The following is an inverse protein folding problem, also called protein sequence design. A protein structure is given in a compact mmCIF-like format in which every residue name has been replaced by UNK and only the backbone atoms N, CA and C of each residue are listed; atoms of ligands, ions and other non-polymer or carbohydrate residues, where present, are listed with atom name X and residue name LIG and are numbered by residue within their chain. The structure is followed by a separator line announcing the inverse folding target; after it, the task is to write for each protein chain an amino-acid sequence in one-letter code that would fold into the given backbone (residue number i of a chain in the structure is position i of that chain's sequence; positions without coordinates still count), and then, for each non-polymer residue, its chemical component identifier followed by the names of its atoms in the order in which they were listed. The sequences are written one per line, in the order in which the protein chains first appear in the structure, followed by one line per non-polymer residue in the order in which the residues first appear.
data_IF_259136083831
#
_entry.id   IF_259136083831
#
_cell.length_a   1.000
_cell.length_b   1.000
_cell.length_c   1.000
_cell.angle_alpha   90.00
_cell.angle_beta   90.00
_cell.angle_gamma   90.00
#
_symmetry.space_group_name_H-M   'P 1'
#
loop_
_entity.id
_entity.type
_entity.pdbx_description
1 polymer ?
#
# COMPACT_ATOMS: atom_id res chain seq x y z
N UNK A 1 3.17 -7.36 -17.36
CA UNK A 1 2.51 -6.98 -16.11
C UNK A 1 3.43 -7.24 -15.30
N UNK A 2 4.63 -7.06 -14.25
CA UNK A 2 4.92 -7.16 -13.34
C UNK A 2 3.70 -6.92 -12.06
N UNK A 3 2.83 -8.13 -11.51
CA UNK A 3 1.87 -7.62 -10.58
C UNK A 3 1.83 -6.96 -9.70
N UNK A 4 1.74 -6.02 -9.09
CA UNK A 4 1.21 -4.93 -8.12
C UNK A 4 1.17 -5.35 -6.81
N UNK A 5 0.61 -6.36 -6.79
CA UNK A 5 0.49 -7.41 -5.54
C UNK A 5 1.68 -7.56 -4.90
N UNK A 6 2.76 -7.59 -5.13
CA UNK A 6 3.92 -8.43 -4.90
C UNK A 6 4.77 -7.69 -3.28
N UNK A 7 4.56 -6.23 -3.76
CA UNK A 7 5.08 -5.64 -2.58
C UNK A 7 3.87 -5.37 -1.40
N UNK A 8 2.49 -5.51 -1.44
CA UNK A 8 1.40 -5.51 -0.78
C UNK A 8 1.26 -6.73 0.03
N UNK A 9 1.58 -7.74 0.04
CA UNK A 9 1.62 -8.90 0.87
C UNK A 9 2.43 -9.15 2.01
N UNK A 10 3.73 -8.26 1.45
CA UNK A 10 5.11 -8.25 2.88
C UNK A 10 4.39 -6.45 3.54
N UNK A 11 3.53 -5.80 3.08
CA UNK A 11 3.20 -5.13 3.49
C UNK A 11 2.28 -5.12 5.16
N UNK A 12 0.74 -5.92 4.40
CA UNK A 12 0.05 -6.47 5.05
C UNK A 12 0.46 -7.62 6.53
N UNK A 13 1.17 -8.77 6.18
CA UNK A 13 1.95 -9.54 6.77
C UNK A 13 2.43 -8.44 7.94
N UNK A 14 3.24 -7.46 8.18
CA UNK A 14 3.96 -6.93 9.00
C UNK A 14 2.88 -5.78 9.57
N UNK A 15 2.04 -5.27 9.08
CA UNK A 15 0.89 -4.73 9.33
C UNK A 15 -0.05 -5.76 10.33
N UNK A 16 -0.13 -6.48 10.35
CA UNK A 16 -0.65 -7.57 11.61
C UNK A 16 0.24 -7.72 12.12
N UNK A 17 1.31 -8.32 12.17
CA UNK A 17 2.42 -8.35 13.30
C UNK A 17 1.76 -7.27 14.14
N UNK A 18 2.43 -6.22 13.49
CA UNK A 18 2.59 -4.81 14.38
C UNK A 18 0.72 -4.37 15.17
N UNK A 19 0.25 -4.49 14.19
CA UNK A 19 -1.54 -4.19 15.19
C UNK A 19 -1.54 -5.33 16.00
N UNK A 20 -0.60 -6.88 15.65
CA UNK A 20 -0.98 -7.36 17.09
C UNK A 20 -0.13 -6.78 18.20
N UNK A 21 1.00 -6.47 17.60
CA UNK A 21 1.84 -6.17 18.70
C UNK A 21 1.34 -4.75 19.84
N UNK A 22 0.66 -3.64 19.02
CA UNK A 22 -0.19 -2.77 19.93
C UNK A 22 -1.24 -3.25 20.50
N UNK A 23 -2.25 -4.77 19.85
CA UNK A 23 -3.17 -5.36 21.17
C UNK A 23 -2.16 -6.04 22.16
N UNK A 24 -1.39 -6.43 21.82
CA UNK A 24 -0.75 -7.07 23.43
C UNK A 24 0.22 -6.01 23.96
N UNK A 25 0.54 -4.76 23.38
CA UNK A 25 1.15 -3.88 24.63
C UNK A 25 -0.35 -3.40 25.44
N UNK A 26 -1.34 -3.03 24.71
CA UNK A 26 -2.52 -2.61 25.50
C UNK A 26 -2.87 -4.12 26.44
N UNK A 27 -2.64 -5.17 26.20
CA UNK A 27 -3.12 -5.95 26.91
C UNK A 27 -1.82 -6.28 28.19
N UNK A 28 -0.82 -5.82 27.99
CA UNK A 28 -0.10 -5.84 28.93
C UNK A 28 -0.01 -5.03 30.23
N UNK A 29 -0.85 -3.61 29.69
CA UNK A 29 -0.90 -2.38 30.45
C UNK A 29 -2.36 -2.72 31.43
N UNK A 30 -2.78 -3.60 30.75
CA UNK A 30 -4.03 -4.01 31.50
C UNK A 30 -3.52 -5.00 32.87
N UNK A 31 -2.88 -6.09 32.61
CA UNK A 31 -2.74 -6.67 33.49
C UNK A 31 -1.43 -6.16 34.55
N UNK A 32 -1.23 -4.91 33.95
CA UNK A 32 -0.16 -4.22 34.76
C UNK A 32 0.91 -4.61 34.82
N UNK A 33 1.37 -5.50 34.10
CA UNK A 33 2.84 -5.65 33.57
C UNK A 33 3.70 -4.67 33.17
N UNK A 34 3.22 -3.42 32.27
CA UNK A 34 3.46 -1.99 31.98
C UNK A 34 3.29 -1.02 32.92
N UNK A 35 4.02 0.06 33.20
CA UNK A 35 3.65 1.65 32.97
C UNK A 35 3.12 2.00 32.14
N UNK A 36 2.37 2.90 32.49
CA UNK A 36 1.26 3.75 31.29
C UNK A 36 2.72 4.34 30.39
N UNK A 37 3.57 4.98 31.17
CA UNK A 37 4.65 5.74 29.98
C UNK A 37 5.43 4.62 29.21
N UNK A 38 5.66 3.03 29.99
CA UNK A 38 6.69 2.40 28.77
C UNK A 38 4.93 2.09 28.39
N UNK A 39 4.08 1.56 28.30
CA UNK A 39 2.84 1.50 27.46
C UNK A 39 3.05 2.72 26.03
N UNK A 40 2.78 3.48 26.03
CA UNK A 40 3.11 4.44 25.52
C UNK A 40 3.89 4.76 24.33
N UNK A 41 5.19 4.73 25.05
CA UNK A 41 6.72 4.46 24.50
C UNK A 41 6.71 2.93 23.84
N UNK A 42 6.04 2.21 23.79
CA UNK A 42 6.09 1.26 23.03
C UNK A 42 4.80 1.07 22.29
N UNK A 43 3.63 2.16 22.32
CA UNK A 43 2.93 2.17 21.41
C UNK A 43 3.47 3.10 20.21
N UNK A 44 4.34 4.35 20.65
CA UNK A 44 4.84 5.25 19.54
C UNK A 44 5.63 4.68 18.73
N UNK A 45 6.39 3.67 19.43
CA UNK A 45 7.62 3.24 18.03
C UNK A 45 6.81 2.22 17.23
N UNK A 46 6.05 1.61 17.66
CA UNK A 46 5.09 0.45 16.90
C UNK A 46 4.24 1.31 16.25
N UNK A 47 3.64 2.75 15.97
CA UNK A 47 3.38 3.31 14.91
C UNK A 47 4.22 3.55 14.29
N UNK A 48 5.00 4.16 14.79
CA UNK A 48 6.52 4.48 13.73
C UNK A 48 6.98 3.36 12.77
N UNK A 49 7.36 2.05 13.39
CA UNK A 49 7.57 1.39 12.43
C UNK A 49 6.33 1.35 11.43
N UNK A 50 4.72 1.14 11.62
CA UNK A 50 3.95 0.97 10.57
C UNK A 50 4.01 1.95 9.56
N UNK A 51 4.51 3.38 10.19
CA UNK A 51 4.27 4.65 9.06
C UNK A 51 5.95 4.29 8.10
N UNK A 52 6.72 3.53 8.49
CA UNK A 52 7.77 3.17 8.45
C UNK A 52 7.76 2.12 7.16
N UNK A 53 6.42 1.16 7.48
CA UNK A 53 6.10 0.21 6.01
C UNK A 53 5.60 0.52 4.93
N UNK A 54 4.44 1.29 5.59
CA UNK A 54 3.81 2.31 4.51
C UNK A 54 4.17 2.81 3.50
N UNK A 55 5.09 3.68 4.24
CA UNK A 55 6.31 4.60 3.16
C UNK A 55 7.50 3.58 2.12
N UNK A 56 7.33 2.45 2.50
CA UNK A 56 8.39 1.38 1.71
C UNK A 56 7.18 0.98 0.92
N UNK A 57 6.44 0.60 0.88
CA UNK A 57 4.93 0.07 0.15
C UNK A 57 4.82 0.88 -1.05
N UNK A 58 4.51 2.32 -0.40
CA UNK A 58 4.35 3.31 -1.42
C UNK A 58 5.48 3.57 -2.39
N UNK A 59 6.71 3.58 -1.56
CA UNK A 59 7.93 3.81 -2.80
C UNK A 59 7.75 2.65 -3.54
N UNK A 60 7.96 1.76 -3.60
CA UNK A 60 7.82 0.24 -4.30
C UNK A 60 6.60 0.23 -5.31
N UNK A 61 5.21 0.84 -4.93
CA UNK A 61 4.51 1.26 -6.09
C UNK A 61 4.44 2.10 -6.94
N UNK A 62 5.20 3.21 -6.65
CA UNK A 62 6.05 4.27 -7.42
C UNK A 62 6.93 3.76 -8.71
N UNK A 63 7.41 3.29 -8.23
CA UNK A 63 8.86 2.69 -8.85
C UNK A 63 8.26 2.11 -9.90
N UNK A 64 7.34 0.87 -9.28
CA UNK A 64 6.54 0.07 -10.42
C UNK A 64 5.39 0.82 -11.49
N UNK A 65 5.05 2.10 -11.17
CA UNK A 65 4.45 2.79 -11.72
C UNK A 65 5.18 3.36 -13.30
N UNK A 66 6.17 4.02 -12.34
CA UNK A 66 7.23 4.67 -13.44
C UNK A 66 7.86 3.83 -13.95
N UNK A 67 8.42 2.33 -14.08
CA UNK A 67 8.70 1.60 -14.51
C UNK A 67 8.10 1.21 -15.35
N UNK A 68 6.56 1.28 -15.39
CA UNK A 68 5.14 0.45 -16.56
C UNK A 68 5.40 1.80 -17.79
N UNK A 69 5.60 3.15 -16.99
CA UNK A 69 5.53 4.04 -18.03
C UNK A 69 6.57 4.10 -19.01
N UNK A 70 7.94 4.14 -18.35
CA UNK A 70 8.91 3.73 -18.98
C UNK A 70 9.30 2.66 -20.16
N UNK A 71 8.41 1.19 -19.89
CA UNK A 71 8.61 0.30 -20.62
C UNK A 71 7.40 0.54 -21.91
N UNK A 72 6.63 1.51 -21.41
CA UNK A 72 4.86 1.45 -22.48
C UNK A 72 3.96 0.93 -22.22
N UNK A 73 4.18 0.25 -20.97
CA UNK A 73 2.87 -0.55 -20.79
C UNK A 73 1.77 -0.31 -20.04
N UNK A 74 1.85 1.55 -19.64
CA UNK A 74 1.05 2.10 -19.80
C UNK A 74 0.99 3.35 -20.61
N UNK A 75 0.01 3.55 -21.55
CA UNK A 75 -0.54 4.94 -21.79
C UNK A 75 -0.04 6.53 -21.22
N UNK A 76 1.39 6.73 -22.12
CA UNK A 76 1.70 8.27 -21.05
C UNK A 76 0.50 9.23 -21.84
N UNK A 77 -0.80 9.01 -21.17
CA UNK A 77 -1.94 10.32 -21.79
C UNK A 77 -1.92 11.13 -20.63
N UNK A 78 -2.30 12.62 -21.02
CA UNK A 78 -2.38 13.52 -19.90
C UNK A 78 -2.88 13.54 -18.74
N UNK A 79 -4.15 12.93 -18.77
CA UNK A 79 -4.10 12.23 -17.34
C UNK A 79 -4.12 11.42 -16.64
N UNK A 80 -3.52 10.09 -17.22
CA UNK A 80 -2.32 9.37 -16.46
C UNK A 80 -1.01 10.11 -15.92
N UNK A 81 -0.60 11.01 -16.77
CA UNK A 81 0.83 11.48 -15.91
C UNK A 81 0.32 12.50 -14.84
N UNK A 82 -1.01 13.40 -14.90
CA UNK A 82 -1.52 14.10 -14.10
C UNK A 82 -1.61 13.29 -12.98
N UNK A 83 -2.41 12.32 -13.20
CA UNK A 83 -2.91 11.05 -11.82
C UNK A 83 -1.52 10.49 -10.78
N UNK A 84 -0.38 10.39 -11.97
CA UNK A 84 0.83 10.01 -11.27
C UNK A 84 1.53 11.55 -10.90
N UNK A 85 1.36 12.41 -11.06
CA UNK A 85 2.04 14.04 -10.19
C UNK A 85 1.27 13.68 -9.05
N UNK A 86 0.27 13.85 -8.73
CA UNK A 86 -1.00 13.58 -7.66
C UNK A 86 -0.09 12.37 -6.65
N UNK A 87 -0.15 11.38 -6.87
CA UNK A 87 0.37 10.15 -6.13
C UNK A 87 1.96 10.50 -5.91
N UNK A 88 2.73 11.11 -6.50
CA UNK A 88 3.95 11.91 -5.73
C UNK A 88 3.55 12.72 -5.19
N UNK A 89 2.89 13.77 -5.38
CA UNK A 89 2.20 14.68 -4.55
C UNK A 89 2.20 14.39 -2.77
N UNK A 90 1.75 13.13 -2.92
CA UNK A 90 1.00 12.34 -1.43
C UNK A 90 1.95 11.87 -0.66
N UNK A 91 2.91 11.44 -1.36
CA UNK A 91 4.28 10.27 -0.86
C UNK A 91 5.01 11.79 -0.12
N UNK A 92 5.61 12.80 -1.11
CA UNK A 92 6.00 13.84 -0.29
C UNK A 92 5.34 14.88 0.55
N UNK A 93 4.08 14.60 0.64
CA UNK A 93 3.53 15.00 2.05
C UNK A 93 3.59 14.00 2.88
N UNK A 94 3.85 12.91 3.08
CA UNK A 94 3.80 11.68 3.68
C UNK A 94 2.64 11.28 4.39
N UNK A 95 1.64 11.27 3.44
CA UNK A 95 0.05 10.73 3.00
C UNK A 95 0.08 9.42 2.51
N UNK A 96 0.81 8.64 3.36
CA UNK A 96 1.23 7.51 2.65
C UNK A 96 0.00 6.34 2.39
N UNK A 97 -0.88 6.21 3.76
CA UNK A 97 -2.24 5.64 3.43
C UNK A 97 -3.06 6.10 3.17
N UNK A 98 -3.15 7.60 2.48
CA UNK A 98 -4.56 7.61 1.17
C UNK A 98 -4.12 7.38 0.04
N UNK A 99 -2.07 7.47 -0.02
CA UNK A 99 -1.56 7.12 -1.17
C UNK A 99 -1.56 5.45 -1.62
N UNK A 100 -1.38 4.95 -0.81
CA UNK A 100 -1.57 3.44 -0.66
C UNK A 100 -3.08 3.29 -0.94
N UNK A 101 -4.18 3.55 -0.27
CA UNK A 101 -5.32 3.75 -0.65
C UNK A 101 -6.05 3.78 -2.52
N UNK A 102 -5.32 5.04 -2.70
CA UNK A 102 -5.46 5.17 -4.05
C UNK A 102 -5.21 4.18 -4.85
N UNK A 103 -3.59 3.97 -4.64
CA UNK A 103 -2.77 2.78 -5.28
C UNK A 103 -3.74 1.38 -5.55
N UNK A 104 -4.26 1.28 -4.23
CA UNK A 104 -5.11 -0.08 -4.38
C UNK A 104 -6.35 -0.25 -5.30
N UNK A 105 -7.22 1.14 -4.96
CA UNK A 105 -8.17 1.25 -5.86
C UNK A 105 -7.58 0.87 -7.64
N UNK A 106 -6.80 2.17 -7.69
CA UNK A 106 -5.98 1.57 -9.10
C UNK A 106 -5.91 -0.06 -9.59
N UNK A 107 -5.24 -0.51 -8.90
CA UNK A 107 -5.05 -2.23 -8.94
C UNK A 107 -5.97 -3.12 -9.14
N UNK A 108 -7.54 -2.74 -8.33
CA UNK A 108 -8.21 -3.58 -8.51
C UNK A 108 -9.06 -3.35 -10.04
N UNK A 109 -9.16 -1.71 -10.51
CA UNK A 109 -9.20 -1.07 -11.66
C UNK A 109 -8.48 -1.94 -12.99
N UNK A 110 -7.82 -2.07 -12.95
CA UNK A 110 -7.17 -3.00 -13.80
C UNK A 110 -7.54 -3.89 -13.75
N UNK A 111 -6.61 -4.94 -12.80
CA UNK A 111 -7.52 -6.04 -12.82
C UNK A 111 -8.65 -6.32 -13.33
N UNK A 112 -9.60 -5.39 -13.14
CA UNK A 112 -11.09 -5.92 -13.18
C UNK A 112 -11.42 -5.95 -14.71
N UNK A 113 -10.78 -4.85 -15.57
CA UNK A 113 -10.85 -4.22 -16.96
C UNK A 113 -9.99 -5.80 -17.65
N UNK A 114 -9.29 -6.22 -17.04
CA UNK A 114 -8.64 -7.78 -17.54
C UNK A 114 -9.43 -8.34 -17.44
N UNK A 115 -9.96 -8.85 -16.43
CA UNK A 115 -10.90 -9.99 -16.47
C UNK A 115 -12.74 -9.99 -17.33
N UNK A 116 -12.75 -8.74 -17.99
CA UNK A 116 -13.83 -8.14 -18.68
C UNK A 116 -13.17 -8.53 -20.25
N UNK A 117 -12.31 -8.14 -20.40
CA UNK A 117 -11.54 -8.48 -21.57
C UNK A 117 -11.28 -10.26 -21.97
N UNK A 118 -10.91 -11.09 -21.21
CA UNK A 118 -10.62 -12.40 -20.96
C UNK A 118 -11.47 -12.83 -21.14
N UNK A 119 -13.30 -12.67 -20.93
CA UNK A 119 -14.86 -13.04 -21.07
C UNK A 119 -14.79 -13.38 -22.22
N UNK A 120 -14.26 -12.45 -23.44
CA UNK A 120 -15.37 -12.07 -24.59
C UNK A 120 -14.44 -12.76 -25.83
N UNK A 121 -14.04 -14.20 -25.39
CA UNK A 121 -12.89 -14.81 -26.55
C UNK A 121 -12.97 -16.56 -26.58
N UNK A 122 -14.40 -16.86 -26.25
CA UNK A 122 -14.97 -18.07 -26.08
C UNK A 122 -16.81 -17.75 -27.00
N UNK A 123 -16.75 -17.65 -28.35
CA UNK A 123 -17.93 -17.66 -28.90
C UNK A 123 -18.05 -17.35 -30.12
N UNK A 124 -17.25 -17.88 -31.10
CA UNK A 124 -17.47 -18.17 -32.44
C UNK A 124 -16.51 -19.09 -33.15
N UNK A 125 -17.52 -20.42 -32.60
CA UNK A 125 -17.44 -21.35 -34.20
C UNK A 125 -18.31 -21.83 -34.28
#
# INVERSE_FOLDING_TARGET
MRSLTLPNQRCQWMCRFWGRGLAFNRWCLQQGWFSFDLALMIQSRLIDRVAHEHKLACEAHLLVLESSFLIGEIAATPETLEYFYDLRSLYHEGRYETLLIQLYQLDRKVTSEQTHNAGISLDEE
#
